data_IF_291548130030
#
_entry.id   IF_291548130030
#
_cell.length_a   1.000
_cell.length_b   1.000
_cell.length_c   1.000
_cell.angle_alpha   90.00
_cell.angle_beta   90.00
_cell.angle_gamma   90.00
#
_symmetry.space_group_name_H-M   'P 1'
#
loop_
_entity.id
_entity.type
_entity.pdbx_description
1 polymer ?
#
# COMPACT_ATOMS: atom_id res chain seq x y z
N UNK A 1 -15.34 -27.24 -6.90
CA UNK A 1 -16.50 -26.03 -7.17
C UNK A 1 -14.65 -25.04 -7.74
N UNK A 2 -14.78 -24.43 -8.09
CA UNK A 2 -13.77 -23.43 -8.51
C UNK A 2 -14.40 -22.33 -8.67
N UNK A 3 -14.02 -21.33 -7.26
CA UNK A 3 -14.37 -20.33 -7.25
C UNK A 3 -13.05 -19.15 -7.88
N UNK A 4 -13.90 -18.87 -9.09
CA UNK A 4 -13.17 -18.05 -9.89
C UNK A 4 -13.74 -16.63 -9.17
N UNK A 5 -13.18 -16.25 -8.15
CA UNK A 5 -13.38 -15.13 -6.99
C UNK A 5 -12.53 -14.12 -7.81
N UNK A 6 -12.65 -13.09 -9.12
CA UNK A 6 -12.42 -12.76 -9.62
C UNK A 6 -12.96 -11.10 -9.50
N UNK A 7 -11.73 -10.40 -8.59
CA UNK A 7 -12.15 -9.12 -7.68
C UNK A 7 -12.02 -8.15 -9.04
N UNK A 8 -13.88 -7.86 -8.91
CA UNK A 8 -13.87 -6.47 -10.30
C UNK A 8 -13.43 -5.16 -9.73
N UNK A 9 -12.45 -4.51 -10.55
CA UNK A 9 -11.66 -3.31 -10.19
C UNK A 9 -12.05 -2.19 -10.91
N UNK A 10 -12.35 -1.12 -10.93
CA UNK A 10 -12.59 -0.07 -12.43
C UNK A 10 -11.45 0.77 -11.89
N UNK A 11 -10.60 1.42 -13.04
CA UNK A 11 -10.16 2.00 -13.43
C UNK A 11 -10.73 3.32 -14.10
N UNK A 12 -10.38 4.70 -13.84
CA UNK A 12 -10.58 5.36 -14.47
C UNK A 12 -9.43 5.82 -15.00
N UNK A 13 -9.29 5.94 -16.48
CA UNK A 13 -8.56 6.74 -17.43
C UNK A 13 -8.44 8.17 -17.25
N UNK A 14 -7.04 8.52 -18.10
CA UNK A 14 -6.64 9.77 -17.92
C UNK A 14 -8.14 10.49 -18.86
N UNK A 15 -9.10 10.02 -19.59
CA UNK A 15 -9.60 10.35 -20.64
C UNK A 15 -11.00 10.60 -19.53
N UNK A 16 -11.02 9.93 -18.76
CA UNK A 16 -12.07 10.11 -17.58
C UNK A 16 -13.12 8.57 -17.37
N UNK A 17 -12.67 8.03 -18.83
CA UNK A 17 -13.10 6.47 -19.20
C UNK A 17 -13.47 5.61 -18.10
N UNK A 18 -14.47 4.70 -17.67
CA UNK A 18 -14.15 3.30 -16.60
C UNK A 18 -13.59 2.40 -17.71
N UNK A 19 -12.83 1.94 -17.09
CA UNK A 19 -12.03 0.52 -17.70
C UNK A 19 -12.73 -0.36 -16.40
N UNK A 20 -12.96 -1.37 -16.75
CA UNK A 20 -13.18 -2.89 -15.91
C UNK A 20 -12.13 -3.79 -15.88
N UNK A 21 -11.56 -4.07 -15.16
CA UNK A 21 -10.77 -5.33 -14.91
C UNK A 21 -11.24 -6.29 -13.80
N UNK A 22 -10.50 -7.55 -14.53
CA UNK A 22 -11.37 -8.67 -12.86
C UNK A 22 -9.59 -9.26 -13.22
N UNK A 23 -9.34 -9.44 -12.07
CA UNK A 23 -8.23 -9.69 -11.40
C UNK A 23 -8.47 -10.71 -10.20
N UNK A 24 -7.26 -11.97 -10.43
CA UNK A 24 -7.63 -12.97 -9.67
C UNK A 24 -7.22 -12.36 -8.17
N UNK A 25 -7.32 -12.89 -6.97
CA UNK A 25 -6.48 -12.16 -5.44
C UNK A 25 -5.23 -12.07 -5.45
N UNK A 26 -4.12 -13.03 -6.68
CA UNK A 26 -2.61 -12.93 -6.11
C UNK A 26 -2.50 -11.62 -6.98
N UNK A 27 -3.53 -11.18 -8.30
CA UNK A 27 -2.85 -10.51 -9.30
C UNK A 27 -3.29 -9.22 -8.40
N UNK A 28 -4.53 -8.72 -7.54
CA UNK A 28 -4.98 -7.30 -7.10
C UNK A 28 -3.95 -8.04 -5.69
N UNK A 29 -3.69 -8.63 -5.22
CA UNK A 29 -2.44 -8.78 -3.93
C UNK A 29 -0.86 -7.70 -4.78
N UNK A 30 -0.95 -8.75 -5.85
CA UNK A 30 0.39 -7.80 -6.58
C UNK A 30 0.12 -6.27 -7.01
N UNK A 31 -1.33 -5.91 -6.96
CA UNK A 31 -1.39 -4.46 -7.89
C UNK A 31 -1.13 -3.56 -6.31
N UNK A 32 -1.66 -4.05 -5.15
CA UNK A 32 -1.75 -3.14 -4.15
C UNK A 32 -0.45 -3.27 -3.54
N UNK A 33 0.29 -4.20 -3.73
CA UNK A 33 2.37 -4.40 -3.34
C UNK A 33 2.83 -2.82 -4.32
N UNK A 34 2.55 -3.09 -5.17
CA UNK A 34 3.14 -2.18 -6.36
C UNK A 34 2.71 -0.73 -5.81
N UNK A 35 1.64 -0.40 -5.68
CA UNK A 35 0.73 0.86 -4.90
C UNK A 35 1.60 1.09 -3.84
N UNK A 36 1.85 0.51 -3.03
CA UNK A 36 2.39 0.73 -1.38
C UNK A 36 3.77 0.94 -1.47
N UNK A 37 4.42 0.25 -2.79
CA UNK A 37 6.03 0.83 -3.12
C UNK A 37 6.00 2.16 -3.67
N UNK A 38 5.46 2.53 -4.51
CA UNK A 38 4.82 3.65 -5.08
C UNK A 38 4.64 4.70 -4.13
N UNK A 39 4.00 4.99 -2.97
CA UNK A 39 3.26 5.55 -1.65
C UNK A 39 4.75 5.92 -1.03
N UNK A 40 5.22 4.85 -0.87
CA UNK A 40 6.36 4.83 0.10
C UNK A 40 7.35 5.77 -0.30
N UNK A 41 8.26 5.66 -1.76
CA UNK A 41 9.27 5.81 -2.35
C UNK A 41 8.82 7.29 -2.66
N UNK A 42 7.54 7.57 -3.80
CA UNK A 42 7.87 8.72 -4.53
C UNK A 42 6.69 9.88 -3.88
N UNK A 43 6.13 9.35 -2.52
CA UNK A 43 5.01 10.13 -1.80
C UNK A 43 5.50 10.05 -0.59
N UNK A 44 5.91 9.61 0.10
CA UNK A 44 6.45 10.11 1.22
C UNK A 44 7.90 9.75 1.56
N UNK A 45 8.66 9.67 0.60
CA UNK A 45 10.15 9.75 0.29
C UNK A 45 11.19 8.72 1.49
N UNK A 46 10.59 7.76 1.70
CA UNK A 46 10.86 7.17 2.68
C UNK A 46 11.40 5.64 2.79
N UNK A 47 12.69 5.50 3.55
CA UNK A 47 13.11 4.08 3.14
C UNK A 47 12.41 3.31 3.74
N UNK A 48 12.67 1.69 3.23
CA UNK A 48 11.86 0.65 3.97
C UNK A 48 11.79 0.48 5.18
N UNK A 49 13.31 0.58 6.23
CA UNK A 49 13.57 1.14 7.14
C UNK A 49 12.52 1.89 8.41
N UNK A 50 12.82 3.38 7.60
CA UNK A 50 12.03 4.46 8.32
C UNK A 50 10.70 4.15 8.47
N UNK A 51 10.04 3.68 7.05
CA UNK A 51 8.40 3.24 7.22
C UNK A 51 7.96 2.08 8.31
N UNK A 52 8.62 1.35 7.96
CA UNK A 52 8.77 -0.20 8.77
C UNK A 52 8.56 0.55 10.50
N UNK A 53 9.70 1.01 10.81
CA UNK A 53 9.62 1.61 11.96
C UNK A 53 9.01 3.12 12.54
N UNK A 54 8.57 3.50 11.96
CA UNK A 54 7.68 4.63 11.91
C UNK A 54 5.93 4.35 12.15
N UNK A 55 5.90 3.09 11.10
CA UNK A 55 4.80 2.13 11.63
C UNK A 55 4.46 1.20 12.87
N UNK A 56 5.63 1.01 13.56
CA UNK A 56 5.75 -0.03 14.49
C UNK A 56 5.82 -1.76 14.01
N UNK A 57 6.34 -1.93 12.65
CA UNK A 57 6.39 -3.21 12.29
C UNK A 57 7.51 -3.80 11.49
N UNK A 58 7.89 -5.04 11.91
CA UNK A 58 9.47 -5.27 11.36
C UNK A 58 9.64 -5.44 10.09
N UNK A 59 11.08 -4.66 9.62
CA UNK A 59 11.24 -4.20 8.34
C UNK A 59 10.88 -5.70 7.56
N UNK A 60 11.25 -7.29 7.70
CA UNK A 60 10.68 -7.99 6.78
C UNK A 60 9.04 -8.09 6.45
N UNK A 61 8.27 -7.62 7.42
CA UNK A 61 6.81 -7.85 7.56
C UNK A 61 6.50 -6.61 6.32
N UNK A 62 7.36 -5.82 6.22
CA UNK A 62 7.11 -4.80 5.15
C UNK A 62 7.62 -5.21 3.64
N UNK A 63 8.68 -5.54 3.78
CA UNK A 63 9.28 -6.03 2.53
C UNK A 63 8.47 -7.30 2.11
N UNK A 64 7.88 -7.99 2.55
CA UNK A 64 6.76 -9.27 2.63
C UNK A 64 5.52 -8.58 1.89
N UNK A 65 5.07 -7.30 2.73
CA UNK A 65 3.88 -6.54 2.16
C UNK A 65 4.07 -5.79 0.45
N UNK A 66 5.09 -5.65 0.15
CA UNK A 66 5.94 -4.85 -0.85
C UNK A 66 6.20 -5.58 -2.11
N UNK A 67 6.36 -7.30 -2.11
CA UNK A 67 6.59 -8.16 -2.49
C UNK A 67 5.57 -8.72 -3.23
N UNK A 68 4.31 -8.58 -2.13
CA UNK A 68 3.44 -9.24 -1.95
C UNK A 68 2.83 -10.71 -1.94
N UNK A 69 3.93 -10.86 -0.75
CA UNK A 69 4.06 -12.15 0.02
C UNK A 69 2.80 -12.31 0.63
N UNK A 70 2.92 -11.36 1.70
CA UNK A 70 1.28 -11.27 2.08
C UNK A 70 0.96 -9.77 2.11
N UNK A 71 -0.94 -10.04 2.63
CA UNK A 71 -1.16 -9.01 2.24
C UNK A 71 -1.15 -7.30 4.10
N UNK A 72 -1.00 -6.51 3.29
CA UNK A 72 -1.11 -5.31 3.86
C UNK A 72 -2.27 -4.72 4.28
N UNK A 73 -2.56 -5.01 6.18
CA UNK A 73 -3.51 -4.50 6.72
C UNK A 73 -4.03 -3.26 6.48
N UNK A 74 -5.48 -3.09 6.42
CA UNK A 74 -6.12 -2.21 5.96
C UNK A 74 -5.84 -1.19 6.83
N UNK A 75 -5.85 -1.08 8.05
CA UNK A 75 -5.33 0.19 9.11
C UNK A 75 -4.24 0.83 8.37
N UNK A 76 -3.17 -0.14 8.15
CA UNK A 76 -1.95 0.23 7.49
C UNK A 76 -1.99 1.19 6.42
N UNK A 77 -2.60 0.75 5.64
CA UNK A 77 -2.83 1.49 4.24
C UNK A 77 -3.56 2.70 4.69
N UNK A 78 -4.49 2.79 5.77
CA UNK A 78 -5.31 3.96 5.92
C UNK A 78 -4.19 5.25 6.90
N UNK A 79 -3.23 4.34 7.52
CA UNK A 79 -2.35 5.46 8.08
C UNK A 79 -1.43 5.57 6.80
N UNK A 80 -1.19 5.08 6.05
CA UNK A 80 -0.22 5.88 4.81
C UNK A 80 -1.01 7.02 4.14
N UNK A 81 -2.13 6.65 4.09
CA UNK A 81 -2.97 7.75 3.20
C UNK A 81 -2.86 8.97 4.52
N UNK A 82 -2.78 8.85 5.22
CA UNK A 82 -2.94 10.14 6.74
C UNK A 82 -1.50 10.62 6.59
N UNK A 83 -0.92 9.64 6.47
CA UNK A 83 1.07 10.39 6.20
C UNK A 83 0.98 11.08 5.51
N UNK A 84 0.34 11.08 4.03
CA UNK A 84 0.38 11.94 2.97
C UNK A 84 -0.55 12.90 2.78
N UNK A 85 -1.87 12.80 3.36
CA UNK A 85 -2.28 14.04 3.31
C UNK A 85 -2.46 14.99 4.67
N UNK A 86 -1.85 14.17 5.92
CA UNK A 86 -1.51 15.04 6.70
C UNK A 86 0.07 15.12 7.12
N UNK A 87 0.78 16.10 6.70
CA UNK A 87 2.01 15.74 7.17
C UNK A 87 2.20 15.95 8.96
N UNK A 88 1.63 16.79 9.68
CA UNK A 88 1.76 16.71 11.09
C UNK A 88 1.74 15.18 11.51
N UNK A 89 0.87 14.32 11.16
CA UNK A 89 0.61 13.31 11.49
C UNK A 89 2.41 12.32 11.41
N UNK A 90 2.38 12.51 10.11
CA UNK A 90 3.49 12.36 9.49
C UNK A 90 5.05 12.41 10.46
N UNK A 91 5.05 13.58 10.81
CA UNK A 91 6.22 14.30 11.31
C UNK A 91 5.96 13.70 12.91
N UNK A 92 4.83 13.44 13.73
CA UNK A 92 5.00 12.39 14.69
C UNK A 92 5.68 11.46 14.92
N UNK A 93 4.78 10.28 13.35
CA UNK A 93 5.34 9.28 13.69
C UNK A 93 6.67 8.92 13.74
N UNK A 94 7.14 9.80 12.47
CA UNK A 94 8.69 9.99 12.44
C UNK A 94 9.41 10.42 13.32
N UNK A 95 9.09 11.05 14.32
CA UNK A 95 9.91 11.11 15.38
C UNK A 95 9.95 10.55 16.53
N UNK A 96 8.93 9.64 17.03
CA UNK A 96 8.95 9.01 17.90
C UNK A 96 9.31 7.32 17.66
N UNK A 97 10.09 7.23 16.43
CA UNK A 97 10.34 6.01 15.80
C UNK A 97 12.02 5.92 16.02
N UNK A 98 12.72 7.38 16.53
CA UNK A 98 14.40 7.54 16.53
C UNK A 98 14.08 7.20 17.87
#
# INVERSE_FOLDING_TARGET
>A
MAHSDKYRITKITKSGEREVAFLSEQELQKLRAKRLQKIRREELGLTQRVLADAIGVKLRTLQDWEIGRSPMPKPVEILMNLMWEMPDVREKLLSESQ
#
